data_IF_822273504581
#
_entry.id   IF_822273504581
#
_cell.length_a   1.000
_cell.length_b   1.000
_cell.length_c   1.000
_cell.angle_alpha   90.00
_cell.angle_beta   90.00
_cell.angle_gamma   90.00
#
_symmetry.space_group_name_H-M   'P 1'
#
loop_
_entity.id
_entity.type
_entity.pdbx_description
1 polymer ?
#
# COMPACT_ATOMS: atom_id res chain seq x y z
N UNK A 1 -28.44 -26.82 -23.39
CA UNK A 1 -26.90 -27.31 -23.45
C UNK A 1 -26.09 -26.00 -24.73
N UNK A 2 -25.91 -24.75 -23.77
CA UNK A 2 -25.07 -24.04 -24.39
C UNK A 2 -23.64 -23.54 -24.05
N UNK A 3 -22.85 -24.39 -24.84
CA UNK A 3 -21.43 -24.48 -24.64
C UNK A 3 -20.93 -23.07 -24.66
N UNK A 4 -20.36 -22.71 -23.72
CA UNK A 4 -19.77 -21.34 -23.51
C UNK A 4 -18.49 -21.29 -24.26
N UNK A 5 -18.27 -20.14 -25.45
CA UNK A 5 -17.47 -20.12 -25.74
C UNK A 5 -16.63 -18.59 -25.93
N UNK A 6 -17.01 -18.87 -24.04
CA UNK A 6 -16.28 -17.68 -23.21
C UNK A 6 -14.89 -18.42 -22.68
N UNK A 7 -14.55 -19.22 -23.03
CA UNK A 7 -13.20 -19.43 -22.55
C UNK A 7 -11.75 -19.33 -22.86
N UNK A 8 -11.80 -18.28 -23.83
CA UNK A 8 -10.92 -17.99 -24.08
C UNK A 8 -10.48 -16.24 -23.45
N UNK A 9 -11.36 -15.59 -22.61
CA UNK A 9 -11.44 -14.74 -21.97
C UNK A 9 -10.70 -14.98 -20.52
N UNK A 10 -9.06 -14.69 -20.31
CA UNK A 10 -8.77 -14.67 -18.86
C UNK A 10 -9.85 -14.15 -18.16
N UNK A 11 -9.36 -14.44 -16.68
CA UNK A 11 -10.21 -13.94 -15.47
C UNK A 11 -9.98 -12.75 -15.34
N UNK A 12 -11.11 -11.39 -15.51
CA UNK A 12 -11.22 -9.99 -15.10
C UNK A 12 -10.25 -9.93 -13.34
N UNK A 13 -9.26 -8.84 -13.26
CA UNK A 13 -8.35 -9.08 -11.96
C UNK A 13 -8.63 -7.49 -11.39
N UNK A 14 -8.43 -7.23 -10.32
CA UNK A 14 -7.98 -6.22 -9.75
C UNK A 14 -6.92 -6.06 -9.01
N UNK A 15 -5.72 -5.52 -9.10
CA UNK A 15 -4.58 -5.63 -8.39
C UNK A 15 -4.37 -3.86 -7.68
N UNK A 16 -3.86 -4.17 -6.50
CA UNK A 16 -3.41 -2.80 -5.83
C UNK A 16 -1.98 -3.50 -5.98
N UNK A 17 -1.70 -2.55 -6.30
CA UNK A 17 -0.05 -2.75 -6.68
C UNK A 17 0.97 -1.74 -5.41
N UNK A 18 0.83 -2.45 -4.85
CA UNK A 18 1.31 -1.32 -3.26
C UNK A 18 2.99 -1.64 -3.37
N UNK A 19 3.41 -0.72 -2.49
CA UNK A 19 5.05 -0.47 -2.35
C UNK A 19 5.20 -1.83 -1.23
N UNK A 20 4.62 -2.35 -0.77
CA UNK A 20 5.37 -3.30 0.69
C UNK A 20 4.72 -4.60 0.05
N UNK A 21 3.42 -4.78 -0.25
CA UNK A 21 2.60 -5.69 -0.77
C UNK A 21 1.61 -5.50 -2.06
N UNK A 22 1.54 -6.46 -3.06
CA UNK A 22 0.45 -6.88 -4.12
C UNK A 22 -0.49 -7.51 -3.70
N UNK A 23 -1.80 -7.07 -3.75
CA UNK A 23 -3.02 -8.25 -3.47
C UNK A 23 -3.66 -8.06 -5.12
N UNK A 24 -4.21 -9.45 -4.75
CA UNK A 24 -4.72 -9.60 -5.95
C UNK A 24 -6.43 -9.96 -6.05
N UNK A 25 -7.77 -9.55 -6.66
CA UNK A 25 -9.02 -9.99 -6.82
C UNK A 25 -9.02 -10.71 -8.23
N UNK A 26 -9.85 -11.58 -7.80
CA UNK A 26 -10.44 -12.11 -9.09
C UNK A 26 -11.79 -11.84 -9.33
N UNK A 27 -12.32 -11.34 -10.05
CA UNK A 27 -14.00 -11.40 -10.31
C UNK A 27 -14.82 -12.55 -10.40
N UNK A 28 -15.89 -12.74 -9.04
CA UNK A 28 -16.68 -13.53 -8.55
C UNK A 28 -15.81 -15.30 -8.29
N UNK A 29 -14.41 -14.53 -7.47
CA UNK A 29 -13.43 -15.39 -6.82
C UNK A 29 -13.35 -14.98 -5.42
N UNK A 30 -12.75 -13.43 -5.69
CA UNK A 30 -12.63 -12.98 -4.35
C UNK A 30 -11.19 -12.38 -3.77
N UNK A 31 -10.22 -12.15 -2.98
CA UNK A 31 -8.92 -12.39 -2.92
C UNK A 31 -7.80 -13.35 -2.82
N UNK A 32 -7.03 -13.96 -4.29
CA UNK A 32 -6.88 -14.61 -4.43
C UNK A 32 -5.28 -14.85 -4.25
N UNK A 33 -4.58 -13.58 -4.03
CA UNK A 33 -2.94 -13.51 -3.86
C UNK A 33 -2.69 -11.92 -2.74
N UNK A 34 -1.99 -12.21 -1.72
CA UNK A 34 -0.87 -11.16 -1.05
C UNK A 34 0.24 -11.88 -0.99
N UNK A 35 0.81 -10.87 -1.83
CA UNK A 35 2.74 -10.99 -1.84
C UNK A 35 3.15 -10.19 -1.76
N UNK A 36 4.22 -10.10 -0.70
CA UNK A 36 5.25 -8.53 -0.72
C UNK A 36 5.68 -8.46 -2.37
N UNK A 37 5.61 -7.29 -2.66
CA UNK A 37 6.18 -6.66 -3.97
C UNK A 37 7.70 -6.18 -3.92
N UNK A 38 8.23 -7.53 -4.03
CA UNK A 38 9.64 -8.02 -3.85
C UNK A 38 10.04 -9.10 -4.85
N UNK A 39 11.14 -9.10 -6.02
CA UNK A 39 11.79 -9.66 -7.18
C UNK A 39 13.22 -9.79 -6.77
N UNK A 40 13.79 -11.30 -6.31
CA UNK A 40 14.72 -11.87 -6.57
C UNK A 40 15.04 -11.63 -7.80
N UNK A 41 16.21 -11.61 -8.50
CA UNK A 41 17.10 -10.97 -9.94
C UNK A 41 18.26 -12.16 -9.59
N UNK A 42 18.63 -12.73 -10.99
CA UNK A 42 20.23 -12.66 -11.57
C UNK A 42 20.71 -11.85 -11.53
N UNK A 43 21.93 -10.90 -11.29
CA UNK A 43 22.38 -9.53 -11.51
C UNK A 43 23.01 -9.70 -12.87
N UNK A 44 23.63 -11.08 -13.37
CA UNK A 44 24.27 -11.29 -14.68
C UNK A 44 23.60 -11.12 -16.19
N UNK A 45 22.04 -11.74 -16.13
CA UNK A 45 21.14 -12.04 -16.74
C UNK A 45 19.97 -10.84 -16.89
N UNK A 46 19.68 -10.62 -15.37
CA UNK A 46 17.93 -9.78 -14.94
C UNK A 46 17.11 -10.89 -14.68
N UNK A 47 17.05 -12.33 -14.67
CA UNK A 47 16.12 -13.11 -14.70
C UNK A 47 15.77 -13.30 -13.55
N UNK A 48 14.14 -13.28 -13.14
CA UNK A 48 13.53 -13.32 -11.86
C UNK A 48 13.88 -15.01 -11.50
N UNK A 49 14.92 -14.79 -10.12
CA UNK A 49 14.69 -16.37 -9.63
C UNK A 49 13.31 -16.40 -8.75
N UNK A 50 13.02 -15.68 -8.49
CA UNK A 50 11.97 -15.67 -7.12
C UNK A 50 11.02 -14.16 -7.24
N UNK A 51 9.37 -14.10 -6.35
CA UNK A 51 8.67 -13.53 -6.66
C UNK A 51 8.18 -13.66 -5.16
N UNK A 52 7.77 -12.34 -4.40
CA UNK A 52 6.51 -12.49 -3.28
C UNK A 52 7.60 -12.72 -2.35
N UNK A 53 7.21 -13.53 -1.39
CA UNK A 53 7.73 -13.95 -0.27
C UNK A 53 9.17 -14.72 -0.08
N UNK A 54 8.96 -15.54 -0.87
CA UNK A 54 10.63 -16.29 -1.41
C UNK A 54 11.51 -15.38 -1.39
N UNK A 55 11.00 -14.25 -2.42
CA UNK A 55 12.52 -13.17 -2.35
C UNK A 55 12.35 -12.20 -1.94
N UNK A 56 11.52 -11.92 -0.69
CA UNK A 56 11.37 -11.08 0.65
C UNK A 56 12.41 -11.83 1.64
N UNK A 57 12.18 -12.89 1.73
CA UNK A 57 13.23 -13.65 2.65
C UNK A 57 14.45 -13.73 2.36
N UNK A 58 14.78 -13.26 1.18
CA UNK A 58 16.28 -13.31 0.34
C UNK A 58 16.97 -11.58 0.98
N UNK A 59 16.13 -10.55 1.34
CA UNK A 59 16.66 -9.55 1.97
C UNK A 59 17.80 -9.36 2.57
N UNK A 60 18.65 -8.94 2.05
CA UNK A 60 20.11 -8.65 3.39
C UNK A 60 20.68 -10.19 3.08
N UNK A 61 20.73 -11.06 2.31
CA UNK A 61 21.00 -12.32 2.42
C UNK A 61 21.56 -12.72 1.33
N UNK A 62 21.34 -12.09 0.57
CA UNK A 62 21.97 -12.56 -0.92
C UNK A 62 23.68 -12.61 -1.35
N UNK A 63 23.95 -13.42 -2.32
CA UNK A 63 25.47 -13.11 -2.47
C UNK A 63 25.43 -12.06 -3.71
N UNK A 64 26.46 -12.03 -4.23
CA UNK A 64 26.31 -10.57 -5.08
C UNK A 64 25.77 -10.82 -6.67
N UNK A 65 26.04 -12.11 -6.90
CA UNK A 65 25.09 -12.09 -8.25
C UNK A 65 23.62 -12.61 -7.90
N UNK A 66 23.06 -12.28 -6.85
CA UNK A 66 21.52 -12.47 -6.36
C UNK A 66 21.33 -11.09 -5.83
N UNK A 67 20.25 -10.03 -6.26
CA UNK A 67 19.71 -8.81 -5.88
C UNK A 67 17.94 -8.97 -6.12
N UNK A 68 17.98 -8.83 -4.31
CA UNK A 68 16.47 -8.25 -3.85
C UNK A 68 16.12 -6.76 -4.46
N UNK A 69 14.89 -6.79 -5.06
CA UNK A 69 14.71 -5.29 -5.77
C UNK A 69 13.11 -5.28 -5.04
N UNK A 70 13.19 -4.59 -4.81
CA UNK A 70 11.55 -3.60 -4.49
C UNK A 70 11.36 -2.68 -6.04
N UNK A 71 10.38 -3.13 -6.52
CA UNK A 71 10.21 -2.39 -7.81
C UNK A 71 9.31 -1.60 -8.17
N UNK A 72 8.69 -1.08 -7.03
CA UNK A 72 7.67 -0.10 -6.93
C UNK A 72 8.30 0.48 -5.18
N UNK A 73 8.55 2.42 -4.97
CA UNK A 73 9.02 3.14 -4.60
C UNK A 73 7.75 4.18 -4.56
N UNK A 74 7.35 4.47 -2.81
CA UNK A 74 6.79 5.93 -2.60
C UNK A 74 5.88 5.43 -3.87
N UNK A 75 4.87 4.50 -3.70
CA UNK A 75 3.72 4.25 -4.65
C UNK A 75 3.57 4.09 -5.88
N UNK A 76 4.90 4.38 -6.64
CA UNK A 76 5.24 5.01 -8.30
C UNK A 76 6.33 3.46 -8.88
N UNK A 77 6.05 3.22 -9.63
CA UNK A 77 7.37 2.12 -10.52
C UNK A 77 8.77 2.88 -10.67
N UNK A 78 9.74 2.18 -9.80
CA UNK A 78 11.01 2.37 -9.53
C UNK A 78 11.49 1.89 -10.76
N UNK A 79 11.12 0.52 -11.19
CA UNK A 79 11.97 -0.32 -12.13
C UNK A 79 10.70 -0.98 -12.97
N UNK A 80 10.83 -0.52 -14.66
CA UNK A 80 9.50 -1.17 -14.85
C UNK A 80 9.48 -2.70 -15.56
N UNK A 81 10.90 -2.75 -16.05
CA UNK A 81 11.00 -4.02 -16.51
C UNK A 81 10.75 -5.31 -15.25
N UNK A 82 11.37 -4.74 -13.99
CA UNK A 82 10.84 -6.19 -13.17
C UNK A 82 9.40 -5.93 -12.35
N UNK A 83 9.03 -4.58 -12.58
CA UNK A 83 7.28 -5.08 -12.37
C UNK A 83 6.66 -5.12 -13.53
N UNK A 84 7.12 -5.45 -14.30
CA UNK A 84 6.11 -5.97 -15.65
C UNK A 84 6.57 -7.63 -15.71
N UNK A 85 7.63 -7.72 -15.03
CA UNK A 85 7.90 -9.42 -14.85
C UNK A 85 7.18 -9.96 -13.34
N UNK A 86 6.59 -8.72 -12.50
CA UNK A 86 6.23 -9.46 -11.17
C UNK A 86 4.79 -9.61 -11.40
N UNK A 87 4.17 -8.47 -12.60
CA UNK A 87 2.78 -8.47 -12.80
C UNK A 87 2.33 -9.45 -13.84
N UNK A 88 2.97 -9.92 -14.67
CA UNK A 88 3.29 -11.14 -15.58
C UNK A 88 3.19 -12.21 -14.66
N UNK A 89 4.15 -12.51 -13.55
CA UNK A 89 3.96 -13.79 -12.41
C UNK A 89 3.13 -14.13 -11.77
N UNK A 90 2.09 -12.67 -11.41
CA UNK A 90 0.75 -12.84 -10.79
C UNK A 90 0.02 -12.70 -11.58
N UNK A 91 0.03 -12.78 -12.65
CA UNK A 91 -1.37 -12.84 -14.24
C UNK A 91 -1.03 -14.69 -14.38
N UNK A 92 -0.18 -14.83 -14.28
CA UNK A 92 0.41 -16.46 -14.38
C UNK A 92 -0.47 -17.17 -13.56
N UNK A 93 0.11 -16.90 -12.22
CA UNK A 93 -0.08 -17.64 -11.37
C UNK A 93 -1.55 -17.83 -10.86
N UNK A 94 -2.61 -16.69 -11.39
CA UNK A 94 -3.77 -16.75 -11.03
C UNK A 94 -4.75 -17.47 -12.55
N UNK A 95 -3.91 -17.62 -13.50
CA UNK A 95 -4.50 -18.24 -14.50
C UNK A 95 -4.18 -19.11 -14.91
N UNK A 96 -3.64 -20.18 -13.64
CA UNK A 96 -2.56 -21.29 -13.99
C UNK A 96 -1.53 -21.62 -15.47
N UNK A 97 -1.22 -20.83 -15.81
CA UNK A 97 -0.15 -20.55 -16.65
C UNK A 97 -0.72 -20.57 -18.12
N UNK A 98 -2.11 -20.29 -17.80
CA UNK A 98 -2.46 -20.15 -19.55
C UNK A 98 -2.19 -19.19 -20.17
N UNK A 99 -1.39 -19.52 -21.28
CA UNK A 99 -0.94 -18.75 -22.37
C UNK A 99 -1.83 -17.82 -23.21
N UNK A 100 -3.37 -18.02 -23.17
CA UNK A 100 -4.26 -17.36 -24.27
C UNK A 100 -4.91 -16.59 -23.52
N UNK A 101 -4.63 -16.23 -22.03
CA UNK A 101 -5.54 -15.21 -20.89
C UNK A 101 -5.00 -14.10 -20.82
N UNK A 102 -5.99 -13.09 -21.58
CA UNK A 102 -6.15 -11.55 -21.33
C UNK A 102 -6.94 -11.00 -20.54
N UNK A 103 -6.49 -11.13 -19.51
CA UNK A 103 -7.65 -10.39 -18.26
C UNK A 103 -7.83 -8.74 -18.80
N UNK A 104 -9.15 -8.29 -18.12
CA UNK A 104 -9.43 -6.62 -17.99
C UNK A 104 -8.71 -6.65 -16.37
N UNK A 105 -8.02 -5.54 -16.24
CA UNK A 105 -6.79 -5.12 -15.18
C UNK A 105 -7.37 -4.43 -14.89
N UNK A 106 -7.75 -3.79 -13.68
CA UNK A 106 -8.12 -2.48 -12.70
C UNK A 106 -7.02 -2.41 -11.49
N UNK A 107 -6.21 -0.99 -11.84
CA UNK A 107 -4.92 -1.49 -10.85
C UNK A 107 -5.39 0.08 -9.89
N UNK A 108 -4.90 -0.10 -8.54
CA UNK A 108 -4.77 1.01 -7.67
C UNK A 108 -3.17 1.81 -7.94
N UNK A 109 -3.89 3.38 -7.87
CA UNK A 109 -2.40 4.31 -8.24
C UNK A 109 -2.80 5.27 -7.37
N UNK A 110 -1.91 5.38 -6.63
CA UNK A 110 -1.86 7.23 -6.03
C UNK A 110 -2.73 8.27 -6.26
N UNK A 111 -3.24 9.03 -5.59
CA UNK A 111 -4.18 10.25 -5.62
C UNK A 111 -3.02 11.43 -6.64
N UNK A 112 -1.86 11.36 -6.28
CA UNK A 112 -1.14 12.16 -6.57
C UNK A 112 -0.45 12.03 -7.96
N UNK A 113 -0.27 10.71 -8.47
CA UNK A 113 0.49 10.47 -9.67
C UNK A 113 0.15 11.10 -10.76
N UNK A 114 1.15 11.35 -11.28
CA UNK A 114 1.55 12.10 -13.10
C UNK A 114 1.16 11.31 -13.69
N UNK A 115 0.27 12.42 -15.22
CA UNK A 115 -0.03 11.16 -16.24
C UNK A 115 0.98 10.53 -16.90
N UNK A 116 1.93 10.63 -16.55
CA UNK A 116 3.19 9.95 -17.18
C UNK A 116 3.68 8.17 -16.15
N UNK A 117 4.04 8.26 -15.41
CA UNK A 117 3.40 7.79 -14.56
C UNK A 117 2.12 6.48 -14.02
N UNK A 118 0.76 6.88 -14.27
CA UNK A 118 -0.03 6.45 -14.01
C UNK A 118 -0.04 5.51 -15.68
N UNK A 119 0.46 6.12 -16.69
CA UNK A 119 0.61 5.32 -18.07
C UNK A 119 1.57 4.46 -18.48
N UNK A 120 2.37 4.85 -17.13
CA UNK A 120 3.59 3.64 -17.32
C UNK A 120 2.97 2.46 -16.35
N UNK A 121 2.14 2.43 -15.30
CA UNK A 121 1.53 1.33 -14.66
C UNK A 121 0.79 0.98 -15.72
N UNK A 122 -0.16 1.37 -16.47
CA UNK A 122 -1.11 0.92 -17.73
C UNK A 122 0.24 0.12 -18.85
N UNK A 123 0.82 0.83 -18.99
CA UNK A 123 1.89 0.06 -20.39
C UNK A 123 2.57 -1.04 -19.50
N UNK A 124 2.17 -1.54 -18.54
CA UNK A 124 3.21 -2.32 -18.00
C UNK A 124 2.16 -3.55 -17.47
N UNK A 125 1.01 -3.27 -17.44
CA UNK A 125 0.06 -4.31 -17.20
C UNK A 125 -0.39 -4.67 -18.69
N UNK A 126 -0.16 -3.58 -19.68
CA UNK A 126 -0.23 -4.51 -20.89
C UNK A 126 0.68 -5.55 -21.65
N UNK A 127 1.92 -4.95 -20.95
CA UNK A 127 2.96 -5.57 -21.54
C UNK A 127 3.10 -6.71 -20.52
N UNK A 128 2.54 -7.28 -19.43
CA UNK A 128 2.05 -7.99 -18.47
C UNK A 128 1.33 -9.16 -18.92
N UNK A 129 0.18 -9.17 -20.36
CA UNK A 129 -0.46 -9.92 -20.76
C UNK A 129 -1.85 -8.96 -20.83
N UNK A 130 -2.27 -7.99 -19.94
CA UNK A 130 -3.61 -7.66 -20.09
C UNK A 130 -3.81 -7.00 -21.65
N UNK A 131 -5.60 -7.31 -21.73
CA UNK A 131 -6.14 -6.96 -22.79
C UNK A 131 -6.90 -5.59 -23.05
N UNK A 132 -7.09 -5.29 -21.81
CA UNK A 132 -7.18 -3.93 -21.11
C UNK A 132 -6.89 -3.30 -19.69
N UNK A 133 -5.93 -2.10 -19.37
CA UNK A 133 -6.00 -1.85 -18.29
C UNK A 133 -6.69 -0.89 -17.95
N UNK A 134 -7.27 -0.50 -16.81
CA UNK A 134 -7.96 0.76 -15.94
C UNK A 134 -7.11 0.88 -14.62
N UNK A 135 -6.57 2.42 -14.13
CA UNK A 135 -6.65 3.15 -13.37
C UNK A 135 -7.88 3.39 -12.48
N UNK A 136 -7.56 3.33 -10.71
CA UNK A 136 -8.60 3.98 -9.86
C UNK A 136 -7.40 4.75 -9.08
N UNK A 137 -8.13 5.59 -8.71
CA UNK A 137 -7.44 6.13 -7.05
C UNK A 137 -7.04 5.75 -5.65
N UNK A 138 -6.05 5.13 -5.34
CA UNK A 138 -6.23 4.30 -4.15
C UNK A 138 -6.77 4.81 -2.76
N UNK A 139 -7.06 6.32 -2.63
CA UNK A 139 -8.50 6.65 -1.59
C UNK A 139 -9.63 6.29 -1.94
N UNK A 140 -10.16 6.41 -3.35
CA UNK A 140 -11.44 6.06 -3.66
C UNK A 140 -11.63 4.52 -3.49
N UNK A 141 -10.68 4.17 -3.82
CA UNK A 141 -10.58 2.34 -3.85
C UNK A 141 -11.40 2.19 -2.10
N UNK A 142 -10.07 2.13 -1.45
CA UNK A 142 -10.25 2.38 -0.24
C UNK A 142 -11.59 2.74 0.36
N UNK A 143 -12.37 3.94 0.05
CA UNK A 143 -13.63 4.66 0.35
C UNK A 143 -14.79 3.39 -0.11
N UNK A 144 -14.59 2.84 -1.30
CA UNK A 144 -15.56 1.56 -1.82
C UNK A 144 -15.12 0.34 -0.79
N UNK A 145 -14.16 0.28 -0.79
CA UNK A 145 -13.96 -1.48 0.04
C UNK A 145 -13.88 -1.18 1.21
N UNK A 146 -14.52 -0.16 2.09
CA UNK A 146 -14.36 -0.10 3.80
C UNK A 146 -16.40 0.17 3.52
N UNK A 147 -17.24 0.54 2.41
CA UNK A 147 -18.23 0.37 2.45
C UNK A 147 -18.51 1.94 2.43
N UNK A 148 -17.78 2.76 2.23
CA UNK A 148 -17.90 4.36 2.64
C UNK A 148 -19.70 4.74 1.32
N UNK A 149 -20.08 5.99 1.19
CA UNK A 149 -21.52 6.05 0.88
C UNK A 149 -20.74 7.16 -0.46
N UNK A 150 -20.16 6.60 -1.40
CA UNK A 150 -19.46 7.46 -1.76
C UNK A 150 -20.11 7.98 -3.14
N UNK A 151 -20.86 7.56 -3.57
CA UNK A 151 -22.25 8.32 -4.60
C UNK A 151 -23.12 9.26 -3.53
N UNK A 152 -23.16 9.48 -2.51
CA UNK A 152 -24.00 10.67 -1.39
C UNK A 152 -23.23 12.28 -1.78
N UNK A 153 -24.11 12.65 -1.61
CA UNK A 153 -23.59 14.31 -1.53
C UNK A 153 -23.46 14.59 -0.11
N UNK A 154 -22.52 13.95 0.06
CA UNK A 154 -22.18 13.70 1.84
C UNK A 154 -21.00 13.48 2.14
N UNK A 155 -19.84 14.53 2.89
CA UNK A 155 -18.30 13.82 3.19
C UNK A 155 -18.22 12.79 3.66
N UNK A 156 -17.41 11.76 3.03
CA UNK A 156 -16.78 10.81 3.08
C UNK A 156 -14.91 10.99 3.54
N UNK A 157 -14.47 10.84 4.39
CA UNK A 157 -13.06 10.75 4.31
C UNK A 157 -12.27 9.68 5.08
N UNK A 158 -11.20 9.39 4.17
CA UNK A 158 -10.10 8.28 4.12
C UNK A 158 -9.18 9.03 4.67
N UNK A 159 -8.11 7.96 5.11
CA UNK A 159 -6.44 8.10 5.48
C UNK A 159 -5.79 6.69 4.88
N UNK A 160 -5.78 6.76 3.96
CA UNK A 160 -4.79 5.15 3.79
C UNK A 160 -3.54 5.34 3.46
N UNK A 161 -2.92 4.47 5.32
CA UNK A 161 -1.38 4.47 5.26
C UNK A 161 -0.49 3.30 4.57
N UNK A 162 -0.26 3.43 3.05
CA UNK A 162 0.39 2.34 3.06
C UNK A 162 2.05 2.27 3.12
N UNK A 163 2.61 1.16 2.42
CA UNK A 163 4.72 0.87 2.65
C UNK A 163 4.85 2.59 2.21
N UNK A 164 4.37 2.46 1.06
CA UNK A 164 5.10 3.60 0.43
C UNK A 164 5.07 5.33 0.16
N UNK A 165 3.46 5.25 0.64
CA UNK A 165 2.61 6.84 0.75
C UNK A 165 1.34 6.44 1.63
N UNK A 166 1.21 7.82 1.94
CA UNK A 166 -0.17 7.79 2.39
C UNK A 166 -1.48 8.82 1.91
N UNK A 167 -2.25 8.40 1.44
CA UNK A 167 -3.11 8.64 1.02
C UNK A 167 -4.59 9.39 1.73
N UNK A 168 -4.89 11.14 1.29
CA UNK A 168 -5.63 11.21 2.64
C UNK A 168 -6.89 12.26 1.31
N UNK A 169 -8.02 11.14 1.39
CA UNK A 169 -9.08 11.93 0.25
C UNK A 169 -10.65 12.50 1.05
N UNK A 170 -11.02 12.94 1.07
CA UNK A 170 -12.42 13.81 0.90
C UNK A 170 -13.23 13.29 -0.01
N UNK A 171 -13.70 12.39 -0.59
CA UNK A 171 -14.72 12.27 -0.82
C UNK A 171 -16.13 12.41 -0.97
N UNK A 172 -16.99 13.49 -2.06
CA UNK A 172 -18.53 13.15 -2.51
C UNK A 172 -19.08 12.88 -3.45
N UNK A 173 -20.04 12.24 -4.07
CA UNK A 173 -20.55 12.82 -5.49
C UNK A 173 -20.16 11.69 -6.09
N UNK A 174 -19.15 10.36 -6.04
CA UNK A 174 -18.40 9.77 -6.64
C UNK A 174 -17.27 10.34 -7.63
N UNK A 175 -16.78 11.53 -6.46
CA UNK A 175 -15.64 11.99 -7.08
C UNK A 175 -14.45 12.82 -5.32
N UNK A 176 -13.22 12.89 -5.60
CA UNK A 176 -12.81 13.18 -4.89
C UNK A 176 -12.66 14.64 -4.87
N UNK A 177 -12.83 15.42 -3.51
CA UNK A 177 -13.12 17.07 -3.31
C UNK A 177 -11.78 17.33 -3.44
N UNK A 178 -10.99 16.86 -2.26
CA UNK A 178 -9.45 17.64 -1.92
C UNK A 178 -9.16 16.05 -1.51
N UNK A 179 -7.51 15.84 -1.87
CA UNK A 179 -6.41 15.19 -1.60
C UNK A 179 -5.56 15.78 -1.55
N UNK A 180 -5.01 14.48 -0.51
CA UNK A 180 -3.33 14.92 -0.10
C UNK A 180 -2.44 13.51 -0.30
N UNK A 181 -1.50 13.21 -0.92
CA UNK A 181 -0.88 12.04 -1.10
C UNK A 181 0.94 12.78 -0.53
N UNK A 182 1.55 11.61 0.49
CA UNK A 182 2.64 12.55 0.98
C UNK A 182 3.18 11.03 0.79
N UNK A 183 5.09 10.62 0.69
CA UNK A 183 5.75 9.93 0.18
C UNK A 183 5.85 9.23 1.42
N UNK A 184 5.36 9.20 2.72
CA UNK A 184 5.48 8.67 4.17
C UNK A 184 4.45 7.34 4.38
N UNK A 185 4.96 6.54 4.34
CA UNK A 185 4.66 4.99 4.88
C UNK A 185 5.29 4.53 5.54
N UNK A 186 4.92 2.56 5.36
CA UNK A 186 4.95 1.86 6.78
C UNK A 186 7.38 2.55 6.47
N UNK A 187 7.88 2.56 5.49
CA UNK A 187 8.78 2.10 4.80
C UNK A 187 9.83 3.06 5.77
N UNK A 188 9.02 4.39 5.58
CA UNK A 188 9.79 5.44 6.33
C UNK A 188 9.71 5.62 7.65
N UNK A 189 8.68 4.92 8.47
CA UNK A 189 8.62 4.51 9.75
C UNK A 189 9.68 3.60 9.93
N UNK A 190 10.00 2.37 9.13
CA UNK A 190 11.50 1.36 9.35
C UNK A 190 12.79 2.12 9.48
N UNK A 191 12.99 3.08 8.12
CA UNK A 191 14.02 4.14 8.12
C UNK A 191 14.58 4.89 9.06
N UNK A 192 13.27 5.57 9.50
CA UNK A 192 13.48 6.16 11.38
C UNK A 192 13.88 5.24 12.26
N UNK A 193 13.15 3.91 12.86
CA UNK A 193 13.71 2.90 13.36
C UNK A 193 15.43 2.96 12.95
N UNK A 194 15.83 2.51 12.37
CA UNK A 194 17.26 2.32 11.71
C UNK A 194 18.17 2.97 11.72
N UNK A 195 17.53 4.73 11.59
CA UNK A 195 18.42 5.61 11.69
C UNK A 195 18.28 6.11 13.01
N UNK A 196 17.34 6.14 13.99
CA UNK A 196 17.75 6.32 15.12
C UNK A 196 18.03 5.45 16.00
N UNK A 197 18.08 4.27 15.79
CA UNK A 197 19.25 3.37 16.56
C UNK A 197 20.43 3.41 15.91
N UNK A 198 20.68 4.02 15.02
CA UNK A 198 22.19 4.09 14.46
C UNK A 198 22.88 4.80 14.95
N UNK A 199 22.20 6.06 15.37
CA UNK A 199 22.05 7.23 16.08
C UNK A 199 22.77 7.01 17.73
N UNK A 200 21.58 6.25 18.45
CA UNK A 200 22.14 6.45 19.92
C UNK A 200 22.36 5.07 20.28
N UNK A 201 22.39 3.88 19.55
CA UNK A 201 23.02 2.68 19.83
C UNK A 201 24.35 2.52 19.20
N UNK A 202 24.77 3.19 18.11
CA UNK A 202 25.78 3.00 17.32
C UNK A 202 25.77 1.23 16.95
N UNK A 203 24.65 1.07 16.31
CA UNK A 203 24.03 -0.29 16.03
C UNK A 203 23.40 -0.26 14.54
N UNK A 204 23.65 -1.08 13.25
CA UNK A 204 23.36 -1.10 12.24
C UNK A 204 22.14 -1.81 12.31
N UNK A 205 20.82 -1.69 12.12
CA UNK A 205 19.62 -2.86 11.99
C UNK A 205 19.50 -3.46 10.63
N UNK A 206 18.79 -4.20 9.78
CA UNK A 206 18.86 -4.39 8.60
C UNK A 206 16.70 -4.06 8.88
N UNK A 207 16.80 -3.76 7.38
CA UNK A 207 15.37 -3.00 7.09
C UNK A 207 14.43 -4.12 7.91
N UNK A 208 14.41 -4.99 7.58
CA UNK A 208 13.69 -6.74 7.97
C UNK A 208 13.54 -6.35 9.56
N UNK A 209 14.57 -6.34 9.97
CA UNK A 209 14.42 -6.27 12.02
C UNK A 209 13.72 -4.90 12.43
N UNK A 210 13.96 -3.89 11.56
CA UNK A 210 13.34 -2.58 11.77
C UNK A 210 11.56 -2.73 11.58
N UNK A 211 10.74 -3.80 10.19
CA UNK A 211 9.59 -3.34 10.16
C UNK A 211 9.43 -4.70 11.21
N UNK A 212 9.79 -5.79 11.95
CA UNK A 212 9.82 -6.59 12.99
C UNK A 212 9.59 -5.66 14.16
N UNK A 213 10.03 -5.08 14.35
CA UNK A 213 10.65 -3.89 15.70
C UNK A 213 8.88 -3.14 15.63
N UNK A 214 8.91 -2.25 14.53
CA UNK A 214 7.76 -1.10 14.43
C UNK A 214 6.42 -2.33 14.03
N UNK A 215 5.88 -3.80 14.31
CA UNK A 215 4.92 -4.11 14.00
C UNK A 215 5.07 -4.61 15.52
N UNK A 216 5.96 -5.13 16.25
CA UNK A 216 5.69 -5.87 17.33
C UNK A 216 5.72 -4.92 18.79
N UNK A 217 6.45 -3.60 18.65
CA UNK A 217 6.67 -2.51 19.85
C UNK A 217 6.24 -1.31 19.54
N UNK A 218 6.23 -0.82 17.83
CA UNK A 218 5.94 0.56 17.39
C UNK A 218 4.60 0.83 18.25
N UNK A 219 4.31 2.10 18.40
CA UNK A 219 3.15 2.90 18.76
C UNK A 219 3.58 4.42 18.62
N UNK A 220 2.43 5.44 18.12
CA UNK A 220 2.32 6.67 17.97
C UNK A 220 1.91 7.26 19.08
N UNK A 221 1.10 6.68 20.37
CA UNK A 221 0.39 6.83 21.65
C UNK A 221 0.95 6.14 22.74
N UNK A 222 1.37 7.50 23.94
CA UNK A 222 1.73 6.46 25.08
C UNK A 222 1.08 5.60 25.84
N UNK A 223 1.04 4.44 25.97
CA UNK A 223 0.48 3.42 26.44
C UNK A 223 0.81 3.35 27.99
N UNK A 224 -0.33 2.97 29.38
CA UNK A 224 0.72 2.36 30.44
C UNK A 224 1.68 1.35 30.62
N UNK A 225 0.93 0.36 29.71
CA UNK A 225 1.94 -0.86 29.60
C UNK A 225 2.99 -0.81 28.10
N UNK A 226 3.75 -0.56 28.25
CA UNK A 226 5.03 -0.26 27.37
C UNK A 226 5.80 -1.61 27.07
N UNK A 227 5.53 -2.07 26.26
CA UNK A 227 6.51 -3.24 25.71
C UNK A 227 7.93 -3.39 25.15
N UNK A 228 8.36 -3.85 25.54
CA UNK A 228 10.28 -3.70 24.91
C UNK A 228 10.44 -5.00 24.18
N UNK A 229 11.16 -4.93 23.54
CA UNK A 229 11.64 -6.49 22.57
C UNK A 229 13.36 -6.67 22.41
N UNK A 230 13.74 -7.46 22.60
CA UNK A 230 15.52 -7.49 21.88
C UNK A 230 15.58 -7.34 20.91
N UNK A 231 16.71 -6.60 20.52
CA UNK A 231 17.06 -6.34 18.94
C UNK A 231 18.25 -6.71 18.60
N UNK A 232 18.60 -7.86 17.59
CA UNK A 232 19.94 -7.73 17.04
C UNK A 232 20.28 -7.13 15.91
N UNK A 233 22.23 -6.61 15.82
CA UNK A 233 22.02 -6.05 14.93
C UNK A 233 23.89 -6.02 14.36
N UNK A 234 24.71 -4.82 14.25
CA UNK A 234 25.67 -4.74 13.88
C UNK A 234 26.18 -4.34 14.67
N UNK A 235 26.91 -3.93 15.81
CA UNK A 235 27.53 -2.94 16.62
C UNK A 235 28.81 -2.30 15.44
N UNK A 236 28.75 -0.78 15.30
CA UNK A 236 29.77 0.49 14.12
C UNK A 236 30.95 0.72 14.77
N UNK A 237 31.10 0.23 16.11
CA UNK A 237 32.45 0.58 16.42
C UNK A 237 33.26 -0.89 16.14
N UNK A 238 33.00 -2.15 16.38
CA UNK A 238 33.58 -3.02 17.35
C UNK A 238 33.22 -4.07 15.10
N UNK A 239 31.97 -3.66 14.46
CA UNK A 239 31.62 -4.98 13.87
C UNK A 239 31.35 -6.03 13.79
N UNK A 240 30.87 -6.14 14.98
CA UNK A 240 30.92 -7.64 15.91
C UNK A 240 28.68 -7.50 16.10
N UNK A 241 28.19 -8.73 16.06
CA UNK A 241 26.90 -8.73 16.16
C UNK A 241 27.22 -7.91 17.91
N UNK A 242 26.09 -7.35 17.95
CA UNK A 242 25.21 -6.66 19.26
C UNK A 242 23.90 -7.30 19.58
N UNK A 243 23.54 -7.03 20.83
CA UNK A 243 22.25 -7.07 21.27
C UNK A 243 21.38 -5.95 21.58
N UNK A 244 20.68 -4.82 21.74
CA UNK A 244 20.22 -4.20 22.74
C UNK A 244 18.94 -4.37 23.48
N UNK A 245 18.12 -4.00 24.03
CA UNK A 245 16.36 -3.82 24.13
C UNK A 245 16.07 -2.38 23.70
N UNK A 246 14.90 -2.73 23.13
CA UNK A 246 14.39 -1.37 22.60
C UNK A 246 12.66 -1.32 23.52
N UNK A 247 12.48 -0.10 23.71
CA UNK A 247 11.23 0.23 24.50
C UNK A 247 10.55 0.28 23.38
N UNK A 248 9.19 0.53 23.85
CA UNK A 248 7.90 1.24 22.70
C UNK A 248 8.55 2.55 22.85
N UNK A 249 8.77 3.61 23.86
CA UNK A 249 8.95 4.59 24.24
C UNK A 249 10.00 4.93 23.19
N UNK A 250 10.89 4.40 22.82
CA UNK A 250 11.96 5.01 22.10
C UNK A 250 11.76 4.68 20.81
N UNK A 251 10.97 3.12 20.36
CA UNK A 251 10.38 3.27 19.14
C UNK A 251 9.53 4.46 18.63
N UNK A 252 8.76 5.05 19.45
CA UNK A 252 7.71 5.91 19.61
C UNK A 252 7.99 6.91 19.02
N UNK A 253 9.51 7.42 19.67
CA UNK A 253 10.61 9.54 19.90
C UNK A 253 11.36 8.62 18.24
N UNK A 254 11.16 7.30 18.06
CA UNK A 254 11.97 7.17 16.48
C UNK A 254 11.02 7.53 15.39
N UNK A 255 10.31 7.41 15.24
CA UNK A 255 9.02 7.82 14.57
C UNK A 255 8.11 8.90 14.32
N UNK A 256 8.20 9.68 15.33
CA UNK A 256 7.63 10.91 15.83
C UNK A 256 7.57 11.98 14.55
N UNK A 257 8.94 11.89 13.63
CA UNK A 257 8.43 12.44 12.97
C UNK A 257 7.68 12.84 11.42
N UNK A 258 8.02 10.95 11.03
CA UNK A 258 7.13 10.38 9.91
C UNK A 258 5.48 10.65 10.86
N UNK A 259 5.47 10.30 11.71
CA UNK A 259 4.08 10.21 12.08
C UNK A 259 3.45 11.96 11.91
N UNK A 260 4.30 12.75 12.36
CA UNK A 260 3.79 14.22 12.59
C UNK A 260 3.81 14.51 11.17
N UNK A 261 4.14 14.38 10.09
CA UNK A 261 3.76 14.66 8.96
C UNK A 261 2.62 13.69 8.63
N UNK A 262 2.09 12.75 8.74
CA UNK A 262 0.59 12.14 8.57
C UNK A 262 -0.46 13.09 9.28
N UNK A 263 0.07 13.29 10.56
CA UNK A 263 -1.10 14.25 11.33
C UNK A 263 -1.17 15.54 10.58
N UNK A 264 0.00 16.57 9.79
CA UNK A 264 -0.20 17.14 9.23
C UNK A 264 -0.74 17.23 7.37
N UNK A 265 -0.75 16.05 7.55
CA UNK A 265 -1.49 15.74 5.85
C UNK A 265 -2.77 15.61 6.14
N UNK A 266 -2.98 14.88 7.09
CA UNK A 266 -4.68 14.86 7.46
C UNK A 266 -5.43 16.37 8.49
N UNK A 267 -4.90 17.25 8.62
CA UNK A 267 -5.30 18.70 9.43
C UNK A 267 -5.47 19.81 7.63
N UNK A 268 -3.96 19.29 6.87
CA UNK A 268 -3.87 19.94 5.63
C UNK A 268 -5.34 20.03 5.23
N UNK A 269 -5.57 18.06 5.04
CA UNK A 269 -6.89 17.87 4.27
C UNK A 269 -8.22 18.78 4.76
N UNK A 270 -8.47 18.58 5.58
CA UNK A 270 -9.31 19.08 6.55
C UNK A 270 -9.94 20.21 6.39
N UNK A 271 -8.43 21.47 6.72
CA UNK A 271 -8.16 22.59 6.53
C UNK A 271 -8.98 23.37 4.93
N UNK A 272 -8.62 22.34 3.74
CA UNK A 272 -9.52 22.64 2.56
C UNK A 272 -10.35 22.18 2.32
N UNK A 273 -11.25 21.29 2.82
CA UNK A 273 -12.33 20.61 2.80
C UNK A 273 -13.25 21.70 3.41
N UNK A 274 -14.44 22.11 2.04
CA UNK A 274 -15.41 23.06 2.02
C UNK A 274 -16.64 22.46 3.58
N UNK A 275 -17.29 23.58 4.07
CA UNK A 275 -17.79 23.25 5.26
C UNK A 275 -18.90 22.80 5.49
N UNK A 276 -19.56 22.34 4.86
CA UNK A 276 -20.36 21.11 4.28
C UNK A 276 -19.89 20.13 4.42
N UNK A 277 -18.93 19.66 3.69
CA UNK A 277 -18.54 17.93 3.82
C UNK A 277 -17.58 18.01 5.38
N UNK A 278 -16.98 19.26 6.01
CA UNK A 278 -15.91 19.03 7.06
C UNK A 278 -17.22 18.48 8.56
N UNK A 279 -18.57 19.17 8.12
CA UNK A 279 -19.47 19.01 9.28
C UNK A 279 -19.82 17.77 9.56
N UNK A 280 -20.22 17.26 7.92
CA UNK A 280 -20.32 15.73 8.01
C UNK A 280 -19.33 14.54 8.81
N UNK A 281 -18.00 15.24 8.10
CA UNK A 281 -16.72 14.36 8.70
C UNK A 281 -16.75 14.46 10.31
N UNK A 282 -17.46 15.45 10.65
CA UNK A 282 -17.25 15.62 12.05
C UNK A 282 -18.47 14.69 12.79
N UNK A 283 -19.03 14.48 12.23
CA UNK A 283 -20.42 13.37 12.83
C UNK A 283 -19.42 11.94 12.29
N UNK A 284 -19.45 11.91 10.97
CA UNK A 284 -19.32 10.12 10.98
C UNK A 284 -17.93 9.87 11.15
N UNK A 285 -16.85 10.79 11.37
CA UNK A 285 -15.35 10.34 11.64
C UNK A 285 -14.56 10.05 10.40
N UNK A 286 -13.45 9.89 10.42
CA UNK A 286 -12.26 10.06 9.47
C UNK A 286 -11.72 8.26 9.45
N UNK A 287 -11.93 7.64 8.35
CA UNK A 287 -11.72 6.10 8.00
C UNK A 287 -10.02 6.18 7.44
N UNK A 288 -9.70 5.24 8.93
CA UNK A 288 -8.55 5.13 8.72
C UNK A 288 -7.79 3.53 8.50
N UNK A 289 -7.18 3.48 7.07
CA UNK A 289 -7.55 1.80 6.69
C UNK A 289 -5.86 1.38 5.85
N UNK A 290 -4.97 0.96 4.93
CA UNK A 290 -3.90 0.26 4.69
C UNK A 290 -3.15 0.01 6.19
N UNK A 291 -2.09 -0.51 5.71
CA UNK A 291 -1.10 -1.53 6.84
C UNK A 291 -0.80 -0.47 7.67
N UNK A 292 -0.65 0.99 7.89
CA UNK A 292 -0.24 1.93 8.75
C UNK A 292 -1.53 2.03 9.71
N UNK A 293 -2.67 1.92 9.42
CA UNK A 293 -3.95 1.45 10.37
C UNK A 293 -3.68 0.79 11.71
N UNK A 294 -2.35 -0.30 11.32
CA UNK A 294 -2.59 -1.06 12.75
C UNK A 294 -0.84 -0.72 13.34
N UNK A 295 -0.88 0.53 13.02
CA UNK A 295 0.11 1.10 14.09
C UNK A 295 -0.55 1.58 15.03
N UNK A 296 0.10 1.06 16.35
CA UNK A 296 -0.53 1.34 17.93
C UNK A 296 -0.97 2.58 18.21
N UNK A 297 -2.00 3.01 18.14
CA UNK A 297 -2.24 4.50 19.21
C UNK A 297 -2.20 5.40 17.90
N UNK A 298 -1.98 5.27 16.35
CA UNK A 298 -2.23 5.94 15.36
C UNK A 298 -3.59 6.55 15.42
N UNK A 299 -5.15 6.06 15.55
CA UNK A 299 -5.96 6.33 15.55
C UNK A 299 -6.16 7.51 17.14
N UNK A 300 -5.62 7.02 17.77
CA UNK A 300 -5.93 8.11 19.16
C UNK A 300 -5.24 9.52 18.89
N UNK A 301 -3.46 9.38 18.12
CA UNK A 301 -3.37 10.14 17.95
C UNK A 301 -4.05 11.49 17.11
N UNK A 302 -4.38 10.55 16.24
CA UNK A 302 -5.03 11.44 14.89
C UNK A 302 -6.57 11.69 15.77
N UNK A 303 -7.46 11.07 16.64
CA UNK A 303 -8.25 11.57 17.76
C UNK A 303 -8.04 12.86 18.27
N UNK A 304 -6.64 12.54 18.87
CA UNK A 304 -6.43 13.79 19.70
C UNK A 304 -6.01 15.56 18.64
N UNK A 305 -5.19 15.07 17.70
CA UNK A 305 -4.70 16.41 17.16
C UNK A 305 -5.37 16.80 16.32
N UNK A 306 -6.85 15.78 15.94
CA UNK A 306 -7.69 16.75 14.86
C UNK A 306 -9.35 17.34 15.25
N UNK A 307 -9.50 16.66 16.48
CA UNK A 307 -10.42 16.90 17.34
C UNK A 307 -11.66 15.80 16.83
N UNK A 308 -11.55 15.37 15.63
CA UNK A 308 -12.55 13.95 15.02
C UNK A 308 -12.01 12.95 15.31
N UNK A 309 -13.92 11.94 15.50
CA UNK A 309 -13.84 11.02 15.46
C UNK A 309 -13.06 9.89 14.29
N UNK A 310 -12.22 9.15 14.93
CA UNK A 310 -11.07 8.19 14.24
C UNK A 310 -11.79 6.66 13.90
N UNK A 311 -11.83 6.15 13.07
CA UNK A 311 -12.50 4.88 12.44
C UNK A 311 -11.53 3.90 11.83
N UNK A 312 -11.05 2.87 12.42
CA UNK A 312 -10.25 1.78 11.93
C UNK A 312 -10.90 0.98 11.05
N UNK A 313 -10.67 0.57 9.84
CA UNK A 313 -11.36 0.09 8.89
C UNK A 313 -11.28 -1.51 9.56
N UNK A 314 -12.08 -2.62 9.49
CA UNK A 314 -12.13 -3.99 9.99
C UNK A 314 -11.48 -4.67 8.69
N UNK A 315 -10.99 -4.23 8.10
CA UNK A 315 -10.04 -5.15 6.86
C UNK A 315 -8.80 -3.97 6.21
N UNK A 316 -8.06 -3.39 6.98
CA UNK A 316 -6.76 -2.44 6.55
C UNK A 316 -6.82 -2.80 5.51
N UNK A 317 -5.61 -4.00 5.58
CA UNK A 317 -4.91 -4.37 4.72
C UNK A 317 -5.40 -4.88 3.22
N UNK A 318 -6.66 -4.83 3.43
CA UNK A 318 -7.70 -5.08 1.87
C UNK A 318 -8.40 -4.30 1.56
N UNK A 319 -8.47 -3.38 1.84
CA UNK A 319 -9.93 -2.25 1.72
C UNK A 319 -9.43 -1.66 0.11
N UNK A 320 -8.28 -1.53 -0.13
CA UNK A 320 -8.10 -0.80 -1.73
C UNK A 320 -8.30 -2.45 -2.33
N UNK A 321 -8.09 -3.05 -2.43
CA UNK A 321 -8.15 -3.87 -3.40
C UNK A 321 -9.48 -4.80 -3.13
N UNK A 322 -10.31 -4.82 -2.41
CA UNK A 322 -11.73 -4.86 -2.14
C UNK A 322 -12.75 -4.12 -2.88
N UNK A 323 -12.57 -2.18 -2.98
CA UNK A 323 -12.97 -1.27 -3.39
C UNK A 323 -12.67 -1.80 -5.08
N UNK A 324 -11.33 -2.23 -5.36
CA UNK A 324 -10.90 -2.25 -6.76
C UNK A 324 -11.69 -3.60 -7.11
N UNK A 325 -11.64 -4.52 -6.47
CA UNK A 325 -12.66 -5.75 -7.04
C UNK A 325 -14.42 -5.44 -7.23
N UNK A 326 -14.98 -4.59 -5.89
CA UNK A 326 -16.43 -3.88 -6.51
C UNK A 326 -16.68 -3.10 -7.65
N UNK A 327 -15.18 -2.22 -8.07
CA UNK A 327 -15.77 -1.86 -9.67
C UNK A 327 -14.89 -3.10 -10.83
N UNK A 328 -15.09 -4.40 -10.36
CA UNK A 328 -15.19 -5.16 -11.32
C UNK A 328 -16.31 -5.81 -11.58
N UNK A 329 -16.89 -5.68 -10.11
CA UNK A 329 -18.43 -6.69 -9.73
C UNK A 329 -19.34 -6.06 -10.40
N UNK A 330 -19.27 -4.39 -10.35
CA UNK A 330 -20.23 -3.62 -10.12
C UNK A 330 -19.91 -2.43 -11.76
N UNK A 331 -19.31 -2.96 -12.71
CA UNK A 331 -18.52 -2.05 -13.59
C UNK A 331 -19.48 -1.06 -14.39
N UNK A 332 -20.90 -1.77 -14.47
CA UNK A 332 -21.65 -0.69 -15.50
C UNK A 332 -21.90 0.60 -14.20
N UNK A 333 -22.32 0.23 -12.54
CA UNK A 333 -22.18 1.37 -12.00
C UNK A 333 -20.94 2.04 -11.72
N UNK A 334 -20.07 1.38 -10.93
CA UNK A 334 -19.11 1.93 -10.70
C UNK A 334 -17.56 2.02 -11.55
N UNK A 335 -17.95 1.75 -12.92
CA UNK A 335 -16.80 1.98 -13.76
C UNK A 335 -17.09 3.62 -14.12
N UNK A 336 -17.36 4.39 -13.45
CA UNK A 336 -17.61 5.88 -13.85
C UNK A 336 -16.19 6.70 -12.90
N UNK A 337 -16.15 5.65 -12.12
CA UNK A 337 -14.75 6.29 -11.12
C UNK A 337 -13.25 5.77 -11.86
N UNK A 338 -13.58 4.88 -13.06
CA UNK A 338 -11.54 4.43 -13.22
C UNK A 338 -11.70 5.00 -14.73
N UNK A 339 -10.37 5.28 -14.85
CA UNK A 339 -9.82 6.20 -15.84
C UNK A 339 -9.26 4.80 -16.57
N UNK A 340 -8.80 5.18 -17.91
CA UNK A 340 -8.07 4.58 -18.91
C UNK A 340 -7.36 5.00 -19.91
N UNK A 341 -6.13 5.60 -20.15
CA UNK A 341 -5.85 5.84 -21.33
C UNK A 341 -5.85 5.30 -23.28
N UNK A 342 -6.73 5.05 -23.13
CA UNK A 342 -7.63 4.09 -24.12
C UNK A 342 -6.35 4.12 -25.06
N UNK A 343 -6.25 2.87 -25.20
CA UNK A 343 -5.96 2.18 -26.69
C UNK A 343 -7.75 1.62 -27.36
N UNK A 344 -7.74 2.45 -28.22
CA UNK A 344 -9.08 2.61 -28.86
C UNK A 344 -9.13 1.21 -29.94
#
# INVERSE_FOLDING_TARGET
MRNSIFSVAGRDMAIDLGTANTLVFVRGVGIVLNEPSVVAINTRDNRPLEVGMEAKRMIGRTPSYIQAIRPLRNGVIADFDITEKMLRYFIDKVHNRRLSARPRIVICVPSGITAVERRAVEEAAYHAGARRAYTIEEPMAAAIGVGLPVHEPSGSMVVDMGGGTTEVAVISLGGIVVSRSIRIGGDELDEAIISWVKKEYNMMLGERTAEQVKMAIGSAWPYRDEPAAEVRGRDLISGLPKTIVLSSSEVREAIEEPVQSIVDAVKFTLDKTPPELAADIMDRGIVLTGGGALLRGLDMRLASETGMPIVTADRPLQSVVLGSGACLEEFDVLGVVLSSSGRA
#
